data_IF_019093394165
#
_entry.id   IF_019093394165
#
_cell.length_a   1.000
_cell.length_b   1.000
_cell.length_c   1.000
_cell.angle_alpha   90.00
_cell.angle_beta   90.00
_cell.angle_gamma   90.00
#
_symmetry.space_group_name_H-M   'P 1'
#
loop_
_entity.id
_entity.type
_entity.pdbx_description
1 polymer ?
#
# COMPACT_ATOMS: atom_id res chain seq x y z
N UNK A 1 -2.54 7.04 -8.32
CA UNK A 1 -3.14 7.20 -9.63
C UNK A 1 -2.98 7.83 -10.81
N UNK A 2 -3.86 9.04 -10.72
CA UNK A 2 -3.47 9.95 -11.71
C UNK A 2 -2.46 10.49 -12.27
N UNK A 3 -1.48 10.97 -11.39
CA UNK A 3 -0.19 11.54 -11.65
C UNK A 3 0.65 10.78 -12.23
N UNK A 4 0.91 9.41 -12.18
CA UNK A 4 1.29 8.27 -12.76
C UNK A 4 1.02 8.18 -14.29
N UNK A 5 -0.50 7.92 -14.54
CA UNK A 5 -0.94 7.84 -15.57
C UNK A 5 -0.36 9.15 -16.57
N UNK A 6 -0.83 10.49 -16.04
CA UNK A 6 -0.34 11.68 -16.91
C UNK A 6 1.02 11.56 -17.08
N UNK A 7 1.93 11.18 -15.98
CA UNK A 7 3.70 10.87 -16.18
C UNK A 7 3.51 10.02 -17.73
N UNK A 8 3.05 9.00 -17.36
CA UNK A 8 3.36 7.99 -18.70
C UNK A 8 2.90 8.43 -20.42
N UNK A 9 2.03 9.19 -20.12
CA UNK A 9 1.44 10.25 -21.18
C UNK A 9 2.65 11.19 -21.63
N UNK A 10 2.86 12.21 -20.58
CA UNK A 10 3.44 13.30 -21.21
C UNK A 10 4.83 13.19 -21.20
N UNK A 11 5.49 11.87 -20.63
CA UNK A 11 6.86 11.57 -20.27
C UNK A 11 7.25 11.10 -21.94
N UNK A 12 6.95 9.82 -22.78
CA UNK A 12 6.83 9.86 -24.14
C UNK A 12 6.90 11.22 -24.92
N UNK A 13 5.95 11.93 -24.39
CA UNK A 13 6.02 12.95 -25.64
C UNK A 13 6.72 14.43 -25.59
N UNK A 14 7.52 14.23 -23.86
CA UNK A 14 8.59 15.47 -23.68
C UNK A 14 10.17 14.82 -24.46
N UNK A 15 9.70 13.46 -24.23
CA UNK A 15 11.42 12.87 -24.72
C UNK A 15 11.11 12.11 -26.33
N UNK A 16 9.61 12.69 -27.09
CA UNK A 16 9.95 12.78 -28.70
C UNK A 16 10.35 13.88 -29.24
N UNK A 17 9.83 14.92 -28.03
CA UNK A 17 9.71 16.37 -28.98
C UNK A 17 11.41 17.27 -28.55
N UNK A 18 12.19 16.60 -27.12
CA UNK A 18 13.21 17.29 -26.48
C UNK A 18 14.42 16.63 -26.01
N UNK A 19 14.05 14.72 -26.52
CA UNK A 19 15.38 14.05 -26.46
C UNK A 19 15.14 13.78 -24.44
N UNK A 20 16.32 13.13 -24.05
CA UNK A 20 15.96 12.88 -22.46
C UNK A 20 16.16 14.09 -21.93
N UNK A 21 17.46 14.90 -22.39
CA UNK A 21 17.40 16.26 -21.59
C UNK A 21 16.51 16.81 -21.28
N UNK A 22 15.46 17.54 -22.15
CA UNK A 22 13.86 18.20 -21.69
C UNK A 22 13.17 17.40 -20.39
N UNK A 23 13.44 15.74 -20.76
CA UNK A 23 12.50 15.67 -19.74
C UNK A 23 13.45 15.67 -18.26
N UNK A 24 14.69 15.62 -18.30
CA UNK A 24 15.51 16.03 -17.23
C UNK A 24 14.86 17.72 -16.73
N UNK A 25 15.25 18.17 -17.41
CA UNK A 25 14.69 19.67 -16.79
C UNK A 25 13.45 19.82 -16.65
N UNK A 26 12.52 19.36 -17.53
CA UNK A 26 10.72 18.97 -16.88
C UNK A 26 10.75 18.46 -15.25
N UNK A 27 11.31 17.58 -15.16
CA UNK A 27 11.70 17.12 -13.78
C UNK A 27 11.84 18.05 -13.20
N UNK A 28 13.11 18.79 -13.05
CA UNK A 28 14.27 19.77 -12.35
C UNK A 28 12.49 21.36 -11.99
N UNK A 29 12.20 21.34 -13.12
CA UNK A 29 11.23 22.13 -12.87
C UNK A 29 9.71 22.17 -12.22
N UNK A 30 9.46 20.97 -12.47
CA UNK A 30 8.08 20.53 -11.06
C UNK A 30 8.80 20.53 -9.94
N UNK A 31 9.69 20.07 -9.73
CA UNK A 31 10.56 19.70 -8.39
C UNK A 31 10.60 21.26 -7.47
N UNK A 32 10.95 22.22 -8.42
CA UNK A 32 11.04 23.52 -8.10
C UNK A 32 9.76 24.15 -7.56
N UNK A 33 8.76 23.54 -8.59
CA UNK A 33 7.22 24.16 -8.20
C UNK A 33 6.92 23.40 -7.21
N UNK A 34 6.99 22.22 -6.84
CA UNK A 34 6.95 21.24 -5.38
C UNK A 34 7.53 22.31 -4.21
N UNK A 35 8.82 22.86 -4.19
CA UNK A 35 9.53 23.26 -3.32
C UNK A 35 8.55 24.61 -3.02
N UNK A 36 8.50 25.77 -3.51
CA UNK A 36 7.48 26.85 -3.65
C UNK A 36 6.27 26.62 -3.09
N UNK A 37 5.79 25.64 -3.42
CA UNK A 37 4.34 25.06 -2.84
C UNK A 37 4.37 24.87 -1.30
N UNK A 38 5.10 24.23 -1.27
CA UNK A 38 5.68 23.44 0.44
C UNK A 38 6.06 24.74 1.08
N UNK A 39 6.92 25.89 0.03
CA UNK A 39 6.54 26.95 1.29
C UNK A 39 5.90 27.64 1.86
N UNK A 40 5.64 28.37 0.30
CA UNK A 40 4.70 29.40 0.72
C UNK A 40 3.28 28.95 0.30
N UNK A 41 2.25 27.83 0.06
CA UNK A 41 1.28 27.68 0.16
C UNK A 41 0.80 26.74 1.59
N UNK A 42 1.44 25.69 2.00
CA UNK A 42 1.39 24.79 3.39
C UNK A 42 1.47 25.60 4.52
N UNK A 43 0.73 25.81 5.13
CA UNK A 43 0.28 26.17 6.62
C UNK A 43 1.40 25.58 7.27
N UNK A 44 2.28 26.63 8.13
CA UNK A 44 3.31 26.42 9.20
C UNK A 44 2.51 26.12 10.08
N UNK A 45 3.15 24.45 11.27
CA UNK A 45 1.87 23.67 11.86
C UNK A 45 1.90 24.51 13.07
N UNK A 46 1.59 24.86 14.13
CA UNK A 46 1.28 26.08 15.37
C UNK A 46 2.03 24.70 16.37
N UNK A 47 3.37 24.48 16.39
CA UNK A 47 3.41 23.98 17.52
C UNK A 47 4.96 22.59 17.15
N UNK A 48 5.78 22.56 17.52
CA UNK A 48 6.77 21.58 17.24
C UNK A 48 6.13 20.54 18.26
N UNK A 49 4.85 19.68 18.03
CA UNK A 49 4.78 18.62 18.68
C UNK A 49 5.41 17.50 17.98
N UNK A 50 6.19 16.65 18.37
CA UNK A 50 6.96 15.84 18.14
C UNK A 50 5.94 14.72 18.36
N UNK A 51 5.19 14.33 17.01
CA UNK A 51 4.01 13.25 16.79
C UNK A 51 5.00 11.83 16.46
N UNK A 52 4.78 10.71 17.58
CA UNK A 52 5.08 9.63 17.40
C UNK A 52 5.21 9.11 16.01
N UNK A 53 3.96 9.05 15.02
CA UNK A 53 4.04 8.69 13.63
C UNK A 53 4.85 9.06 13.01
N UNK A 54 5.76 10.83 13.20
CA UNK A 54 6.60 10.61 12.47
C UNK A 54 8.53 10.95 12.78
N UNK A 55 8.20 9.87 14.06
CA UNK A 55 9.29 9.37 14.04
C UNK A 55 9.61 7.16 14.45
N UNK A 56 10.66 6.99 14.07
CA UNK A 56 10.50 5.91 14.68
C UNK A 56 11.01 5.44 16.16
N UNK A 57 9.85 5.38 16.86
CA UNK A 57 10.26 4.56 18.30
C UNK A 57 10.93 3.70 18.40
N UNK A 58 11.77 3.24 18.87
CA UNK A 58 12.77 2.48 19.29
C UNK A 58 12.57 1.27 19.78
N UNK A 59 11.19 1.22 20.37
CA UNK A 59 10.65 0.26 21.14
C UNK A 59 9.36 -0.20 20.55
N UNK A 60 8.61 0.23 19.57
CA UNK A 60 7.73 -0.10 18.27
C UNK A 60 8.54 -0.42 17.62
N UNK A 61 9.48 -0.24 16.83
CA UNK A 61 10.02 -1.34 15.57
C UNK A 61 10.68 -2.44 16.01
N UNK A 62 11.36 -2.70 17.36
CA UNK A 62 11.44 -4.31 17.88
C UNK A 62 10.10 -5.19 17.88
N UNK A 63 9.10 -4.44 18.14
CA UNK A 63 7.49 -5.08 18.48
C UNK A 63 6.97 -5.38 16.98
N UNK A 64 7.12 -4.00 16.06
CA UNK A 64 7.01 -4.66 14.43
C UNK A 64 7.12 -5.70 13.79
N UNK A 65 8.55 -5.67 13.81
CA UNK A 65 9.28 -6.38 13.23
C UNK A 65 9.39 -7.69 13.80
N UNK A 66 8.50 -8.14 14.70
CA UNK A 66 8.32 -9.41 15.47
C UNK A 66 6.65 -9.90 15.36
N UNK A 67 6.05 -8.59 14.95
CA UNK A 67 4.56 -8.78 14.65
C UNK A 67 4.51 -9.54 13.66
N UNK A 68 3.41 -11.23 13.61
CA UNK A 68 3.86 -12.43 12.33
C UNK A 68 2.74 -11.42 11.33
N UNK A 69 1.59 -10.80 11.82
CA UNK A 69 0.83 -10.26 10.43
C UNK A 69 1.18 -9.65 10.14
N UNK A 70 2.18 -8.44 10.42
CA UNK A 70 2.89 -7.41 10.12
C UNK A 70 3.81 -8.20 8.89
N UNK A 71 4.69 -8.96 9.17
CA UNK A 71 5.95 -9.82 8.69
C UNK A 71 4.94 -10.54 7.62
N UNK A 72 4.01 -10.65 6.93
CA UNK A 72 3.02 -11.56 6.53
C UNK A 72 3.04 -10.41 5.13
N UNK A 73 2.16 -9.61 5.57
CA UNK A 73 1.93 -8.40 4.92
C UNK A 73 3.24 -7.43 3.76
N UNK A 74 4.53 -7.42 5.23
CA UNK A 74 5.72 -6.77 4.58
C UNK A 74 6.18 -7.30 3.26
N UNK A 75 6.35 -8.83 3.37
CA UNK A 75 6.29 -9.90 2.67
C UNK A 75 5.59 -9.83 1.41
N UNK A 76 4.41 -9.66 1.52
CA UNK A 76 3.31 -9.54 0.12
C UNK A 76 4.20 -8.45 -0.42
N UNK A 77 4.23 -7.16 0.14
CA UNK A 77 4.19 -5.84 -0.62
C UNK A 77 5.53 -5.98 -1.29
N UNK A 78 6.67 -6.61 -0.72
CA UNK A 78 7.86 -6.97 -0.98
C UNK A 78 7.68 -8.29 -2.41
N UNK A 79 7.23 -9.18 -2.40
CA UNK A 79 6.54 -9.74 -3.80
C UNK A 79 6.00 -9.42 -4.39
N UNK A 80 4.44 -8.67 -4.19
CA UNK A 80 3.95 -7.61 -5.21
C UNK A 80 4.89 -7.04 -5.98
N UNK A 81 5.64 -6.27 -5.64
CA UNK A 81 6.11 -5.19 -6.09
C UNK A 81 7.92 -6.04 -6.45
N UNK A 82 8.16 -6.97 -6.34
CA UNK A 82 9.67 -7.99 -7.03
C UNK A 82 8.54 -8.60 -7.94
N UNK A 83 7.36 -9.08 -8.01
CA UNK A 83 6.52 -9.53 -9.29
C UNK A 83 6.68 -8.04 -10.27
N UNK A 84 6.33 -6.92 -10.30
CA UNK A 84 6.00 -5.89 -10.85
C UNK A 84 7.13 -5.95 -11.70
N UNK A 85 8.40 -5.62 -11.29
CA UNK A 85 9.46 -5.07 -11.32
C UNK A 85 10.08 -6.56 -12.41
N UNK A 86 10.05 -7.77 -12.09
CA UNK A 86 10.65 -8.96 -12.86
C UNK A 86 9.00 -8.78 -14.16
N UNK A 87 7.89 -8.70 -14.32
CA UNK A 87 7.21 -8.86 -15.59
C UNK A 87 7.56 -7.63 -15.85
N UNK A 88 7.90 -6.53 -15.74
CA UNK A 88 8.05 -5.35 -16.50
C UNK A 88 9.36 -5.18 -17.17
N UNK A 89 9.90 -6.14 -16.52
CA UNK A 89 11.48 -6.18 -17.75
C UNK A 89 11.10 -7.55 -18.83
N UNK A 90 10.42 -8.40 -18.54
CA UNK A 90 10.02 -9.47 -20.06
C UNK A 90 8.54 -9.16 -21.03
N UNK A 91 7.37 -7.94 -19.98
CA UNK A 91 6.46 -7.66 -20.85
C UNK A 91 6.73 -7.18 -22.28
N UNK A 92 7.75 -5.83 -21.74
CA UNK A 92 7.86 -5.05 -22.62
C UNK A 92 8.43 -5.65 -24.43
N UNK A 93 9.15 -6.31 -23.79
CA UNK A 93 10.15 -7.60 -24.80
C UNK A 93 9.10 -8.53 -25.44
N UNK A 94 8.37 -9.44 -24.49
CA UNK A 94 7.45 -10.08 -25.40
C UNK A 94 6.07 -9.05 -26.14
N UNK A 95 5.85 -8.13 -25.78
CA UNK A 95 5.42 -7.32 -26.67
C UNK A 95 5.85 -6.80 -27.99
N UNK A 96 7.28 -6.96 -28.11
CA UNK A 96 8.29 -7.21 -29.55
C UNK A 96 8.32 -8.09 -30.00
N UNK A 97 8.75 -8.98 -29.22
CA UNK A 97 9.52 -10.61 -29.60
C UNK A 97 8.30 -11.12 -30.18
N UNK A 98 7.19 -11.19 -29.53
CA UNK A 98 5.63 -11.93 -29.68
C UNK A 98 4.88 -11.60 -30.73
N UNK A 99 4.98 -10.57 -30.51
CA UNK A 99 3.23 -9.19 -30.93
C UNK A 99 3.84 -8.48 -32.01
N UNK A 100 4.98 -8.62 -32.08
CA UNK A 100 5.54 -7.14 -32.74
C UNK A 100 5.04 -5.72 -32.62
N UNK A 101 4.68 -5.28 -31.45
CA UNK A 101 4.82 -4.11 -31.30
C UNK A 101 5.97 -3.49 -30.51
N UNK A 102 5.81 -2.17 -31.98
CA UNK A 102 6.87 -1.53 -31.50
C UNK A 102 6.91 -0.92 -29.85
N UNK A 103 8.04 -0.33 -29.45
CA UNK A 103 8.22 -0.08 -27.61
C UNK A 103 7.69 1.28 -27.91
N UNK A 104 7.43 2.14 -29.04
CA UNK A 104 6.72 3.71 -29.18
C UNK A 104 5.00 3.53 -28.76
N UNK A 105 4.78 2.17 -29.00
CA UNK A 105 3.42 2.04 -28.58
C UNK A 105 3.05 0.98 -27.88
N UNK A 106 3.79 0.91 -26.78
CA UNK A 106 3.67 0.05 -25.44
C UNK A 106 2.85 0.93 -24.42
N UNK A 107 2.92 2.44 -24.79
CA UNK A 107 2.18 3.41 -23.88
C UNK A 107 0.75 3.07 -24.09
N UNK A 108 0.16 3.03 -24.90
CA UNK A 108 -1.38 2.51 -24.98
C UNK A 108 -1.78 0.83 -24.15
N UNK A 109 -1.38 -0.11 -24.19
CA UNK A 109 -1.45 -1.56 -23.83
C UNK A 109 -1.37 -1.16 -21.98
N UNK A 110 0.05 -0.15 -21.64
CA UNK A 110 -0.02 -0.10 -20.04
C UNK A 110 -1.21 1.28 -19.75
N UNK A 111 -1.65 1.93 -20.43
CA UNK A 111 -2.49 2.94 -20.08
C UNK A 111 -3.65 1.90 -20.35
N UNK A 112 -3.76 1.30 -21.15
CA UNK A 112 -5.49 0.77 -20.86
C UNK A 112 -5.48 -0.04 -19.86
N UNK A 113 -4.31 -1.13 -19.51
CA UNK A 113 -4.47 -1.90 -18.47
C UNK A 113 -4.78 -0.78 -17.48
N UNK A 114 -3.89 0.01 -17.00
CA UNK A 114 -3.92 0.69 -15.84
C UNK A 114 -5.15 1.19 -15.49
N UNK A 115 -5.91 2.18 -16.52
CA UNK A 115 -6.92 2.51 -16.45
C UNK A 115 -8.38 1.38 -16.25
N UNK A 116 -8.20 0.34 -16.71
CA UNK A 116 -9.49 -1.04 -17.03
C UNK A 116 -9.34 -1.33 -15.51
N UNK A 117 -8.17 -1.66 -15.12
CA UNK A 117 -7.61 -2.28 -14.01
C UNK A 117 -8.33 -1.46 -12.53
N UNK A 118 -7.93 -0.54 -12.51
CA UNK A 118 -8.31 0.61 -11.72
C UNK A 118 -9.56 0.60 -11.51
N UNK A 119 -10.59 0.90 -12.15
CA UNK A 119 -12.00 0.55 -12.18
C UNK A 119 -12.30 -0.70 -11.98
N UNK A 120 -11.84 -2.07 -12.20
CA UNK A 120 -12.05 -3.32 -12.47
C UNK A 120 -11.76 -3.50 -10.80
N UNK A 121 -10.86 -3.55 -10.16
CA UNK A 121 -10.67 -3.42 -8.89
C UNK A 121 -11.45 -3.29 -8.08
N UNK A 122 -12.72 -1.79 -8.18
CA UNK A 122 -13.20 -1.23 -7.29
C UNK A 122 -14.29 -2.18 -6.73
N UNK A 123 -15.32 -2.96 -7.43
CA UNK A 123 -16.50 -3.93 -6.69
C UNK A 123 -15.65 -5.10 -5.72
N UNK A 124 -13.93 -5.51 -5.61
CA UNK A 124 -13.93 -6.49 -5.18
C UNK A 124 -13.22 -5.36 -3.53
N UNK A 125 -12.58 -4.05 -3.79
CA UNK A 125 -12.55 -3.01 -2.30
C UNK A 125 -13.98 -3.26 -1.50
N UNK A 126 -14.94 -2.85 -2.45
CA UNK A 126 -16.20 -2.51 -1.69
C UNK A 126 -17.21 -4.28 -0.99
N UNK A 127 -16.84 -5.27 -1.62
CA UNK A 127 -17.00 -6.45 -0.97
C UNK A 127 -16.08 -6.82 -0.21
N UNK A 128 -15.09 -6.61 0.14
CA UNK A 128 -13.76 -7.49 1.21
C UNK A 128 -14.14 -6.11 2.34
N UNK A 129 -14.42 -5.08 2.15
CA UNK A 129 -14.60 -3.79 3.25
C UNK A 129 -16.42 -4.21 3.73
N UNK A 130 -17.60 -4.08 2.64
CA UNK A 130 -18.47 -4.32 3.25
C UNK A 130 -18.88 -6.02 4.07
N UNK A 131 -18.42 -6.71 3.20
CA UNK A 131 -18.32 -8.09 3.53
C UNK A 131 -17.53 -8.63 5.29
N UNK A 132 -16.48 -7.64 5.16
CA UNK A 132 -15.90 -8.34 6.17
C UNK A 132 -15.03 -9.39 5.98
N UNK A 133 -14.88 -9.43 4.37
CA UNK A 133 -13.96 -10.49 3.65
C UNK A 133 -12.37 -10.20 3.62
N UNK A 134 -11.92 -9.27 3.65
CA UNK A 134 -10.95 -9.11 3.54
C UNK A 134 -9.29 -9.82 3.05
N UNK A 135 -9.16 -10.76 3.85
CA UNK A 135 -8.01 -12.02 3.44
C UNK A 135 -8.85 -12.67 2.23
N UNK A 136 -10.22 -12.84 2.06
CA UNK A 136 -10.61 -13.79 1.00
C UNK A 136 -10.38 -12.80 -0.23
N UNK A 137 -10.34 -11.72 -0.30
CA UNK A 137 -10.39 -10.82 -1.21
C UNK A 137 -8.75 -10.72 -1.80
N UNK A 138 -7.68 -10.67 -0.67
CA UNK A 138 -6.24 -10.57 -0.93
C UNK A 138 -5.53 -12.13 -1.07
N UNK A 139 -5.99 -13.26 -1.09
CA UNK A 139 -5.87 -14.35 -1.44
C UNK A 139 -6.11 -15.00 -2.97
N UNK A 140 -7.73 -14.53 -2.94
CA UNK A 140 -8.09 -14.53 -4.89
C UNK A 140 -7.38 -13.39 -5.60
N UNK A 141 -6.80 -12.54 -5.25
CA UNK A 141 -5.91 -11.77 -5.83
C UNK A 141 -4.71 -12.10 -6.14
N UNK A 142 -3.77 -12.85 -4.84
CA UNK A 142 -2.49 -13.55 -5.03
C UNK A 142 -2.59 -14.55 -6.11
N UNK A 143 -4.02 -15.20 -6.11
CA UNK A 143 -4.40 -16.22 -6.86
C UNK A 143 -3.89 -15.47 -8.24
N UNK A 144 -4.72 -14.50 -8.60
CA UNK A 144 -4.99 -14.18 -9.99
C UNK A 144 -3.61 -13.68 -10.26
N UNK A 145 -2.85 -13.20 -9.85
CA UNK A 145 -1.86 -12.88 -10.30
C UNK A 145 -0.99 -13.87 -10.57
N UNK A 146 -0.17 -15.07 -9.68
CA UNK A 146 0.26 -15.97 -9.80
C UNK A 146 -0.40 -17.12 -11.30
N UNK A 147 -1.75 -17.37 -11.70
CA UNK A 147 -2.55 -17.52 -12.93
C UNK A 147 -2.40 -16.61 -14.12
N UNK A 148 -2.38 -15.51 -14.38
CA UNK A 148 -1.87 -14.18 -14.79
C UNK A 148 -0.18 -14.50 -15.21
N UNK A 149 0.38 -15.08 -15.09
CA UNK A 149 2.34 -15.22 -14.75
C UNK A 149 1.79 -16.45 -15.45
N UNK A 150 1.58 -17.82 -14.92
CA UNK A 150 0.99 -18.78 -15.86
C UNK A 150 0.49 -18.35 -17.24
N UNK A 151 -1.11 -17.42 -16.88
CA UNK A 151 -0.96 -17.37 -18.75
C UNK A 151 -0.46 -16.81 -19.73
N UNK A 152 0.59 -15.89 -19.15
CA UNK A 152 1.71 -14.98 -19.98
C UNK A 152 2.68 -16.21 -20.37
N UNK A 153 2.70 -17.05 -19.63
CA UNK A 153 3.88 -17.81 -20.08
C UNK A 153 3.35 -19.05 -20.88
N UNK A 154 1.75 -19.27 -20.56
CA UNK A 154 1.23 -20.61 -21.98
C UNK A 154 0.80 -19.94 -23.17
N UNK A 155 0.34 -18.61 -22.78
CA UNK A 155 -0.48 -17.98 -23.81
C UNK A 155 -0.08 -16.63 -24.48
N UNK A 156 1.10 -16.15 -23.82
CA UNK A 156 1.55 -14.63 -23.88
C UNK A 156 2.26 -14.31 -25.52
N UNK A 157 1.85 -15.54 -26.62
CA UNK A 157 2.67 -15.52 -27.67
C UNK A 157 1.53 -14.28 -28.68
N UNK A 158 0.68 -13.77 -28.23
CA UNK A 158 0.01 -13.00 -28.97
C UNK A 158 -0.61 -11.20 -28.23
N UNK A 159 -0.63 -10.41 -29.08
CA UNK A 159 -0.52 -8.88 -28.69
C UNK A 159 -2.34 -9.07 -27.79
N UNK A 160 -3.02 -10.06 -28.72
CA UNK A 160 -4.60 -9.71 -27.52
C UNK A 160 -4.25 -10.63 -25.99
N UNK A 161 -3.53 -11.52 -26.30
CA UNK A 161 -3.24 -12.67 -24.72
C UNK A 161 -2.19 -11.79 -24.05
N UNK A 162 -1.16 -10.41 -24.38
CA UNK A 162 -0.61 -9.87 -23.40
C UNK A 162 -1.11 -8.73 -23.25
N UNK A 163 -2.43 -7.74 -23.49
CA UNK A 163 -3.16 -7.02 -22.98
C UNK A 163 -3.99 -7.44 -22.23
N UNK A 164 -4.76 -8.91 -22.51
CA UNK A 164 -5.69 -9.68 -21.77
C UNK A 164 -5.51 -9.51 -20.52
N UNK A 165 -3.60 -10.37 -20.44
CA UNK A 165 -3.19 -11.07 -19.17
C UNK A 165 -2.51 -9.55 -18.39
N UNK A 166 -2.34 -8.68 -19.30
CA UNK A 166 -1.86 -7.18 -18.80
C UNK A 166 -2.67 -6.91 -17.50
N UNK A 167 -4.14 -6.52 -18.18
CA UNK A 167 -5.36 -6.50 -17.77
C UNK A 167 -5.19 -6.53 -16.45
N UNK A 168 -5.41 -8.00 -16.41
CA UNK A 168 -5.50 -9.28 -15.39
C UNK A 168 -4.62 -8.73 -14.19
N UNK A 169 -3.54 -8.88 -14.44
CA UNK A 169 -2.47 -8.63 -13.70
C UNK A 169 -2.37 -7.30 -13.12
N UNK A 170 -2.36 -6.45 -13.88
CA UNK A 170 -2.86 -5.24 -13.04
C UNK A 170 -4.14 -4.91 -12.31
N UNK A 171 -5.03 -5.74 -12.56
CA UNK A 171 -6.61 -5.52 -11.51
C UNK A 171 -6.13 -6.12 -10.08
N UNK A 172 -5.46 -7.65 -10.39
CA UNK A 172 -5.01 -7.55 -8.81
C UNK A 172 -3.96 -6.88 -8.28
N UNK A 173 -3.10 -6.75 -8.92
CA UNK A 173 -1.69 -5.82 -8.49
C UNK A 173 -2.19 -4.38 -7.92
N UNK A 174 -3.20 -3.60 -8.75
CA UNK A 174 -4.06 -2.44 -8.01
C UNK A 174 -4.90 -2.79 -6.81
N UNK A 175 -5.63 -3.94 -6.95
CA UNK A 175 -6.19 -4.06 -5.96
C UNK A 175 -5.22 -4.18 -4.79
N UNK A 176 -4.32 -5.45 -4.48
CA UNK A 176 -3.73 -5.58 -3.43
C UNK A 176 -3.25 -4.08 -3.17
N UNK A 177 -2.33 -3.61 -4.08
CA UNK A 177 -1.19 -2.35 -3.48
C UNK A 177 -2.53 -1.30 -3.04
N UNK A 178 -3.56 -0.87 -3.20
CA UNK A 178 -4.28 -0.02 -2.81
C UNK A 178 -5.13 -1.06 -1.33
N UNK A 179 -4.97 -2.12 -1.14
CA UNK A 179 -5.51 -3.02 -0.05
C UNK A 179 -4.37 -2.91 1.11
N UNK A 180 -3.17 -3.52 0.34
CA UNK A 180 -2.04 -4.20 1.66
C UNK A 180 -1.54 -2.62 2.77
N UNK A 181 -1.57 -1.45 2.22
CA UNK A 181 -0.76 -0.20 3.14
C UNK A 181 -2.41 0.16 4.32
N UNK A 182 -3.63 -0.51 4.06
CA UNK A 182 -4.82 0.07 4.49
C UNK A 182 -4.75 -1.44 5.70
N UNK A 183 -4.78 -2.69 5.73
CA UNK A 183 -4.21 -3.66 6.38
C UNK A 183 -2.70 -3.64 7.25
N UNK A 184 -1.72 -2.74 7.00
CA UNK A 184 -0.66 -2.55 7.74
C UNK A 184 -1.18 -1.16 8.70
N UNK A 185 -1.88 -0.56 8.40
CA UNK A 185 -2.63 0.30 9.56
C UNK A 185 -3.64 -0.15 10.01
N UNK A 186 -4.25 -0.99 10.11
CA UNK A 186 -5.38 -1.38 10.91
C UNK A 186 -4.80 -3.02 11.79
N UNK A 187 -3.28 -3.47 11.20
CA UNK A 187 -2.58 -4.40 12.17
C UNK A 187 -1.64 -3.66 12.99
N UNK A 188 -1.75 -2.77 12.72
CA UNK A 188 -0.34 -2.23 13.34
C UNK A 188 -0.75 -1.72 14.36
N UNK A 189 -0.12 -1.89 15.72
CA UNK A 189 -0.69 -1.49 17.40
C UNK A 189 -0.81 0.08 17.47
N UNK A 190 -1.53 0.37 18.08
CA UNK A 190 -2.11 1.67 18.34
C UNK A 190 -0.90 2.57 18.56
N UNK A 191 -0.66 3.92 18.11
CA UNK A 191 0.55 4.69 17.79
C UNK A 191 1.94 4.26 17.32
N UNK A 192 1.60 3.04 16.46
CA UNK A 192 2.70 2.34 15.88
C UNK A 192 2.87 2.31 14.43
N UNK A 193 1.60 2.87 13.96
CA UNK A 193 1.30 2.99 12.33
C UNK A 193 2.59 3.27 11.63
N UNK A 194 3.35 4.69 11.90
CA UNK A 194 4.46 5.37 10.75
C UNK A 194 5.32 4.31 11.41
N UNK A 195 5.73 3.60 12.06
CA UNK A 195 6.90 2.57 12.09
C UNK A 195 6.53 1.58 11.55
N UNK A 196 5.38 0.85 11.59
CA UNK A 196 4.77 -0.31 10.58
C UNK A 196 4.99 0.32 8.90
N UNK A 197 3.79 1.41 8.80
CA UNK A 197 4.07 1.95 7.19
C UNK A 197 5.80 2.12 6.79
N UNK A 198 6.72 2.54 7.57
CA UNK A 198 7.97 2.86 7.09
C UNK A 198 8.93 1.25 6.85
N UNK A 199 8.64 0.27 7.87
CA UNK A 199 8.77 -0.80 7.62
C UNK A 199 8.36 -1.27 5.94
N UNK A 200 7.04 -1.23 6.36
CA UNK A 200 6.22 -1.62 4.53
C UNK A 200 6.69 -1.34 3.35
N UNK A 201 7.57 0.52 3.41
CA UNK A 201 7.50 0.83 2.22
C UNK A 201 9.38 0.53 2.27
N UNK A 202 10.29 0.52 3.18
CA UNK A 202 11.62 -0.46 3.20
C UNK A 202 10.95 -1.70 2.07
N UNK A 203 10.19 -2.69 2.66
CA UNK A 203 9.69 -4.01 2.21
C UNK A 203 9.34 -4.27 1.00
N UNK A 204 8.53 -2.93 0.50
CA UNK A 204 8.18 -2.51 -1.02
C UNK A 204 9.34 -2.28 -1.90
N UNK A 205 10.39 -1.37 -1.69
CA UNK A 205 11.85 -0.53 -2.23
C UNK A 205 12.44 -1.87 -2.12
N UNK A 206 12.89 -2.54 -0.87
CA UNK A 206 13.88 -3.99 -1.70
C UNK A 206 12.84 -4.78 -2.59
N UNK A 207 11.77 -5.02 -2.34
CA UNK A 207 11.07 -6.02 -3.54
C UNK A 207 11.07 -5.18 -4.89
N UNK A 208 11.17 -4.04 -4.96
CA UNK A 208 10.93 -3.75 -6.56
C UNK A 208 12.88 -3.67 -6.86
N UNK A 209 13.62 -3.29 -6.33
CA UNK A 209 15.34 -3.90 -6.61
C UNK A 209 15.32 -5.20 -6.79
N UNK A 210 15.28 -5.87 -5.73
CA UNK A 210 15.06 -7.31 -6.17
C UNK A 210 14.56 -8.09 -7.12
N UNK A 211 13.52 -7.20 -7.38
CA UNK A 211 12.91 -7.96 -8.71
C UNK A 211 13.10 -7.49 -9.71
N UNK A 212 13.55 -6.39 -10.21
CA UNK A 212 14.39 -5.91 -11.15
C UNK A 212 16.10 -6.75 -11.60
N UNK A 213 16.53 -7.00 -10.21
CA UNK A 213 17.87 -8.01 -10.53
C UNK A 213 17.08 -9.41 -10.77
N UNK A 214 16.27 -9.58 -10.37
CA UNK A 214 15.77 -11.36 -10.24
C UNK A 214 15.15 -10.99 -11.87
N UNK A 215 14.33 -10.48 -12.09
CA UNK A 215 13.65 -10.45 -13.88
C UNK A 215 14.60 -10.29 -14.73
N UNK A 216 15.99 -9.48 -14.65
CA UNK A 216 17.35 -9.88 -15.35
C UNK A 216 17.82 -10.59 -15.17
N UNK A 217 18.32 -11.19 -14.29
CA UNK A 217 18.58 -12.63 -14.06
C UNK A 217 18.10 -13.90 -14.45
N UNK A 218 16.72 -14.20 -14.57
CA UNK A 218 15.94 -15.23 -14.98
C UNK A 218 15.82 -14.73 -16.40
N UNK A 219 15.50 -13.38 -16.79
CA UNK A 219 16.04 -13.45 -18.37
C UNK A 219 16.77 -13.94 -18.99
N UNK A 220 18.37 -13.94 -18.55
CA UNK A 220 19.45 -13.95 -18.93
C UNK A 220 19.47 -15.58 -19.52
N UNK A 221 18.82 -16.42 -18.48
CA UNK A 221 19.42 -17.96 -17.82
C UNK A 221 18.08 -18.97 -19.21
N UNK A 222 16.81 -18.33 -19.57
CA UNK A 222 16.12 -18.54 -20.04
C UNK A 222 14.81 -18.15 -20.02
N UNK A 223 14.95 -17.05 -20.79
CA UNK A 223 14.37 -15.33 -21.52
C UNK A 223 12.85 -15.51 -20.57
N UNK A 224 11.68 -15.15 -21.67
CA UNK A 224 10.44 -14.85 -21.14
C UNK A 224 9.87 -16.07 -20.27
N UNK A 225 9.91 -17.35 -20.35
CA UNK A 225 9.06 -18.27 -19.81
C UNK A 225 9.67 -18.87 -18.56
N UNK A 226 11.42 -18.25 -18.24
CA UNK A 226 11.66 -18.62 -17.11
C UNK A 226 11.05 -17.51 -16.14
N UNK A 227 11.11 -16.04 -16.66
CA UNK A 227 10.83 -15.11 -16.00
C UNK A 227 9.13 -15.20 -15.68
N UNK A 228 8.19 -15.48 -16.24
CA UNK A 228 6.98 -15.47 -15.83
C UNK A 228 7.00 -16.70 -15.07
N UNK A 229 7.15 -18.16 -15.48
CA UNK A 229 7.35 -19.05 -14.08
C UNK A 229 8.00 -18.85 -12.76
N UNK A 230 9.23 -17.54 -13.08
CA UNK A 230 9.84 -17.14 -11.90
C UNK A 230 8.61 -16.55 -10.92
N UNK A 231 7.53 -15.62 -11.88
CA UNK A 231 6.76 -14.71 -11.24
C UNK A 231 5.62 -15.53 -10.67
N UNK A 232 5.51 -16.56 -11.23
CA UNK A 232 4.32 -17.84 -10.46
C UNK A 232 4.62 -18.36 -9.62
N UNK A 233 6.02 -18.82 -9.36
CA UNK A 233 6.65 -19.57 -8.15
C UNK A 233 6.36 -18.51 -7.13
N UNK A 234 6.66 -17.07 -7.42
CA UNK A 234 7.01 -16.29 -5.71
C UNK A 234 5.61 -15.79 -5.69
N UNK A 235 4.56 -15.85 -6.47
CA UNK A 235 2.96 -15.97 -5.85
C UNK A 235 2.47 -16.33 -5.04
N UNK A 236 3.18 -18.55 -5.63
CA UNK A 236 2.90 -19.25 -5.07
C UNK A 236 3.15 -19.44 -3.87
N UNK A 237 4.85 -18.92 -3.50
CA UNK A 237 5.65 -18.74 -1.69
C UNK A 237 4.40 -17.29 -1.42
N UNK A 238 4.16 -16.26 -1.93
CA UNK A 238 3.58 -15.72 -1.13
C UNK A 238 1.89 -16.06 -0.57
N UNK A 239 1.54 -16.80 -1.66
CA UNK A 239 0.07 -17.87 -1.23
C UNK A 239 -0.01 -18.71 0.31
N UNK A 240 1.20 -19.62 -0.12
CA UNK A 240 1.70 -20.29 1.50
C UNK A 240 1.44 -19.37 2.45
N UNK A 241 2.14 -18.75 2.65
CA UNK A 241 2.31 -17.34 3.72
C UNK A 241 1.29 -16.76 4.06
N UNK A 242 0.81 -16.45 2.77
CA UNK A 242 -1.18 -15.65 3.25
C UNK A 242 -2.00 -15.91 3.60
N UNK A 243 -2.14 -17.60 3.23
CA UNK A 243 -3.06 -18.56 3.59
C UNK A 243 -2.97 -18.60 5.32
N UNK A 244 -2.26 -18.37 5.86
CA UNK A 244 -2.01 -18.68 7.23
C UNK A 244 -1.87 -17.19 8.09
N UNK A 245 -2.62 -16.20 7.34
CA UNK A 245 -2.84 -14.38 8.08
C UNK A 245 -3.99 -15.15 8.54
N UNK A 246 -4.39 -14.26 9.86
CA UNK A 246 -5.31 -14.14 10.56
C UNK A 246 -6.39 -12.98 9.60
N UNK A 247 -7.67 -13.09 9.62
CA UNK A 247 -8.80 -12.24 9.25
C UNK A 247 -8.32 -10.71 9.78
N UNK A 248 -7.84 -9.76 9.03
CA UNK A 248 -7.39 -8.44 9.96
C UNK A 248 -8.49 -7.59 10.43
N UNK A 249 -8.46 -7.29 11.90
CA UNK A 249 -8.88 -6.43 12.18
C UNK A 249 -10.06 -5.35 11.98
N UNK A 250 -11.82 -5.34 12.06
CA UNK A 250 -12.04 -4.49 11.37
C UNK A 250 -12.36 -3.26 12.25
N UNK A 251 -10.80 -2.31 12.25
CA UNK A 251 -10.99 -1.05 12.87
C UNK A 251 -10.72 0.32 12.29
N UNK A 252 -10.66 1.78 12.63
CA UNK A 252 -10.36 2.36 12.71
C UNK A 252 -9.40 3.23 13.59
N UNK A 253 -8.56 3.88 13.27
CA UNK A 253 -7.34 4.06 14.27
C UNK A 253 -7.34 5.66 14.22
N UNK A 254 -7.79 6.27 15.76
CA UNK A 254 -8.04 7.36 15.50
C UNK A 254 -7.12 7.88 16.85
N UNK A 255 -6.99 9.04 16.85
CA UNK A 255 -5.92 9.74 17.65
C UNK A 255 -7.01 10.78 18.32
N UNK A 256 -6.92 11.22 19.35
CA UNK A 256 -8.19 11.73 19.98
C UNK A 256 -7.44 12.71 21.28
N UNK A 257 -7.02 14.30 21.69
CA UNK A 257 -6.32 14.62 22.69
C UNK A 257 -6.81 14.39 23.56
N UNK A 258 -6.45 14.34 24.68
CA UNK A 258 -6.72 14.86 25.88
C UNK A 258 -6.66 16.13 26.92
N UNK A 259 -7.83 15.81 27.56
CA UNK A 259 -7.60 17.12 28.59
C UNK A 259 -6.82 16.91 29.79
N UNK A 260 -6.66 18.00 30.32
CA UNK A 260 -5.52 17.75 31.43
C UNK A 260 -6.15 17.19 32.34
N UNK A 261 -7.46 16.46 32.44
CA UNK A 261 -7.94 15.88 33.74
C UNK A 261 -7.52 14.29 33.08
N UNK A 262 -7.76 14.37 32.16
CA UNK A 262 -7.77 12.76 31.30
C UNK A 262 -6.12 12.59 31.10
N UNK A 263 -5.42 13.21 31.32
CA UNK A 263 -4.19 12.97 30.88
C UNK A 263 -3.27 12.64 32.16
N UNK A 264 -4.21 13.34 33.72
CA UNK A 264 -3.90 12.61 34.69
C UNK A 264 -4.43 11.33 35.16
N UNK A 265 -5.62 11.15 34.48
CA UNK A 265 -6.10 9.71 34.95
C UNK A 265 -5.21 8.14 34.99
N UNK A 266 -4.90 7.70 35.93
CA UNK A 266 -4.24 6.27 36.08
C UNK A 266 -5.06 4.83 35.57
N UNK A 267 -4.72 4.81 34.57
CA UNK A 267 -5.38 3.59 34.03
C UNK A 267 -6.32 3.57 33.19
N UNK A 268 -6.30 4.97 32.17
CA UNK A 268 -7.16 5.40 30.94
C UNK A 268 -7.71 4.45 29.92
N UNK A 269 -6.29 4.06 29.53
CA UNK A 269 -6.06 2.93 28.45
C UNK A 269 -6.65 2.00 28.85
N UNK A 270 -6.38 1.23 29.88
CA UNK A 270 -7.11 0.44 30.29
C UNK A 270 -8.23 0.36 31.06
N UNK A 271 -8.96 1.26 31.46
CA UNK A 271 -10.47 1.46 31.43
C UNK A 271 -11.33 1.47 30.14
N UNK A 272 -10.43 2.32 29.23
CA UNK A 272 -11.07 2.44 27.47
C UNK A 272 -11.31 1.14 27.03
N UNK A 273 -10.13 0.54 26.89
CA UNK A 273 -9.74 -1.38 26.58
C UNK A 273 -10.88 -2.09 27.10
N UNK A 274 -11.67 -2.11 28.16
CA UNK A 274 -13.13 -2.83 28.76
C UNK A 274 -13.69 -2.28 28.27
N UNK A 275 -14.12 -0.89 27.19
CA UNK A 275 -15.37 -0.30 26.15
C UNK A 275 -15.37 -1.55 25.45
N UNK A 276 -16.70 -1.81 24.91
CA UNK A 276 -16.82 -2.73 23.90
C UNK A 276 -16.88 -1.96 22.67
N UNK A 277 -16.27 -2.55 21.81
CA UNK A 277 -15.73 -1.97 20.43
C UNK A 277 -14.19 -1.37 20.12
N UNK A 278 -13.53 -1.08 21.26
CA UNK A 278 -12.12 -0.61 21.78
C UNK A 278 -11.23 -1.72 21.25
N UNK A 279 -10.12 -2.03 20.71
CA UNK A 279 -9.63 -3.00 20.26
C UNK A 279 -8.24 -3.01 20.78
N UNK A 280 -7.51 -1.86 21.29
CA UNK A 280 -6.39 -1.69 21.51
C UNK A 280 -6.21 0.28 21.90
N UNK A 281 -5.78 0.58 22.89
CA UNK A 281 -5.45 2.14 23.15
C UNK A 281 -4.47 2.31 23.91
N UNK A 282 -3.07 3.27 23.45
CA UNK A 282 -2.39 3.77 24.07
C UNK A 282 -2.28 5.10 24.52
N UNK A 283 -1.98 5.40 25.53
CA UNK A 283 -1.95 7.30 26.03
C UNK A 283 -0.42 7.39 26.04
N UNK A 284 -0.18 8.61 24.70
CA UNK A 284 1.21 8.92 24.62
C UNK A 284 0.97 10.34 25.44
N UNK A 285 1.64 10.00 26.76
CA UNK A 285 2.05 11.31 27.65
C UNK A 285 2.33 12.90 27.11
N UNK A 286 3.69 12.04 25.90
CA UNK A 286 4.37 13.34 25.34
C UNK A 286 3.53 14.24 24.20
N UNK A 287 2.29 13.82 23.92
CA UNK A 287 1.54 14.23 23.44
C UNK A 287 0.28 14.90 23.43
N UNK A 288 -0.02 14.54 24.62
CA UNK A 288 -0.99 14.92 25.30
C UNK A 288 -2.61 14.38 24.48
N UNK A 289 -2.54 13.27 24.05
CA UNK A 289 -3.52 12.54 23.36
C UNK A 289 -3.60 10.71 24.08
N UNK A 290 -4.61 10.40 23.07
CA UNK A 290 -4.60 8.93 22.94
C UNK A 290 -5.09 8.65 21.82
N UNK A 291 -4.00 7.25 21.42
CA UNK A 291 -4.22 6.51 19.96
C UNK A 291 -5.07 5.03 20.25
N UNK A 292 -6.35 5.29 19.95
CA UNK A 292 -7.58 3.93 19.78
C UNK A 292 -8.03 3.64 18.61
N UNK A 293 -8.05 2.20 18.36
CA UNK A 293 -8.84 1.39 17.64
C UNK A 293 -9.94 0.71 17.89
N UNK A 294 -10.57 1.38 17.21
CA UNK A 294 -12.39 0.83 17.40
C UNK A 294 -12.39 -0.01 16.55
N UNK A 295 -13.70 -0.45 16.36
CA UNK A 295 -14.62 -1.08 15.93
C UNK A 295 -15.94 -0.10 15.56
N UNK A 296 -16.30 0.44 14.57
CA UNK A 296 -17.29 1.23 14.39
C UNK A 296 -18.52 0.41 14.25
N UNK A 297 -18.71 -0.50 14.06
CA UNK A 297 -20.12 -1.39 14.27
C UNK A 297 -20.22 -1.67 15.81
N UNK A 298 -19.91 -2.12 17.21
CA UNK A 298 -20.10 -1.48 17.86
C UNK A 298 -19.85 -0.57 18.88
N UNK A 299 -19.12 0.49 18.66
CA UNK A 299 -19.17 1.77 19.21
C UNK A 299 -19.02 2.84 18.08
N UNK A 300 -19.56 4.10 18.37
CA UNK A 300 -19.45 5.27 17.68
C UNK A 300 -18.40 6.32 17.88
N UNK A 301 -18.01 7.21 16.83
CA UNK A 301 -16.72 7.93 17.68
C UNK A 301 -17.05 8.60 18.80
N UNK A 302 -18.33 9.33 18.70
CA UNK A 302 -18.96 10.64 19.45
C UNK A 302 -18.94 10.57 20.92
N UNK A 303 -19.32 8.89 21.11
CA UNK A 303 -19.39 8.28 22.18
C UNK A 303 -18.00 8.10 23.31
N UNK A 304 -17.54 7.97 21.99
CA UNK A 304 -15.85 7.39 22.34
C UNK A 304 -15.16 8.62 22.56
N UNK A 305 -15.54 9.91 22.55
CA UNK A 305 -14.64 11.04 22.52
C UNK A 305 -14.89 11.32 24.06
N UNK A 306 -16.69 10.97 24.38
CA UNK A 306 -17.12 11.39 25.28
C UNK A 306 -16.82 10.61 26.60
N UNK A 307 -16.19 9.29 26.27
CA UNK A 307 -16.11 8.46 27.40
C UNK A 307 -14.15 8.78 27.36
N UNK A 308 -13.37 9.17 26.64
CA UNK A 308 -12.04 10.01 26.94
C UNK A 308 -11.66 11.70 27.31
N UNK A 309 -12.86 11.94 27.10
CA UNK A 309 -12.58 13.53 27.90
C UNK A 309 -13.90 13.85 28.24
N UNK A 310 -14.71 13.08 29.09
CA UNK A 310 -16.10 13.34 29.96
C UNK A 310 -15.69 14.95 30.26
N UNK A 311 -17.55 15.24 30.07
CA UNK A 311 -17.19 16.73 30.37
C UNK A 311 -17.58 16.99 31.87
N UNK A 312 -16.38 18.29 31.89
CA UNK A 312 -16.24 18.74 33.40
C UNK A 312 -17.68 18.51 34.44
N UNK A 313 -18.00 18.21 35.06
CA UNK A 313 -19.34 18.48 36.07
C UNK A 313 -18.79 19.44 37.05
N UNK A 314 -19.05 21.13 36.52
CA UNK A 314 -18.65 21.77 36.82
C UNK A 314 -19.34 22.72 35.69
N UNK A 315 -20.62 23.40 35.82
CA UNK A 315 -21.77 24.91 36.30
C UNK A 315 -22.69 24.56 35.86
N UNK A 316 -23.71 23.91 36.24
CA UNK A 316 -24.83 23.74 36.75
C UNK A 316 -25.31 24.46 38.19
N UNK A 317 -24.95 25.25 38.45
CA UNK A 317 -25.30 25.91 39.74
C UNK A 317 -25.32 27.37 40.16
#
# INVERSE_FOLDING_TARGET
GLSFAIAMVVGPVITGMFGLSGLFLATGGMALIGVLIVAYVVPKASGALMHRESGVAKQALGATLRHPDLLRLDLGIFVLHAMLMSSFVALPLALVEKAGLPKEQHWWVYLTALLVSFFAMIPFIIYGEKKRQMKRVLLGAVTVLMLAELFFWAYGDTLRALVIGTVVFFTAFNLLEASLPSLISKVSPAGGKGTAMGVYSTSQFLGSAAGGILGGWLFQHGGLDVVFLGGAAMAAVWLAFAVTMREPPYVTSLRLPLSPQAQREAGLAERLMSVAGVTDAVVVAEEAAIYIKLDTKLLDRASLEKLVNPASEACEA
#
